data_IF_859420444523
#
_entry.id   IF_859420444523
#
_cell.length_a   1.000
_cell.length_b   1.000
_cell.length_c   1.000
_cell.angle_alpha   90.00
_cell.angle_beta   90.00
_cell.angle_gamma   90.00
#
_symmetry.space_group_name_H-M   'P 1'
#
loop_
_entity.id
_entity.type
_entity.pdbx_description
1 polymer ?
#
# COMPACT_ATOMS: atom_id res chain seq x y z
N UNK A 1 -7.49 22.36 6.15
CA UNK A 1 -6.43 21.69 7.47
C UNK A 1 -5.25 20.48 6.43
N UNK A 2 -4.40 20.80 6.52
CA UNK A 2 -3.13 19.75 5.52
C UNK A 2 -2.48 18.84 6.49
N UNK A 3 -3.69 17.66 6.40
CA UNK A 3 -2.76 16.28 6.93
C UNK A 3 -1.94 15.41 5.91
N UNK A 4 -0.47 15.89 6.32
CA UNK A 4 0.49 14.77 5.41
C UNK A 4 0.86 13.54 5.97
N UNK A 5 0.52 12.78 5.52
CA UNK A 5 0.73 11.10 6.12
C UNK A 5 2.00 10.27 4.94
N UNK A 6 3.39 10.48 5.62
CA UNK A 6 4.31 9.99 5.55
C UNK A 6 4.24 8.50 5.21
N UNK A 7 4.09 8.36 4.03
CA UNK A 7 4.16 6.44 4.02
C UNK A 7 5.31 5.78 3.50
N UNK A 8 5.65 4.62 4.58
CA UNK A 8 7.06 3.73 4.02
C UNK A 8 7.05 2.88 3.73
N UNK A 9 6.05 2.50 2.28
CA UNK A 9 5.69 1.12 1.92
C UNK A 9 5.93 1.64 0.31
N UNK A 10 7.10 0.96 -0.34
CA UNK A 10 7.32 1.08 -1.51
C UNK A 10 5.85 1.05 -2.73
N UNK A 11 5.32 -0.15 -2.37
CA UNK A 11 3.86 -0.15 -3.65
C UNK A 11 3.77 0.84 -3.19
N UNK A 12 2.77 1.49 -2.20
CA UNK A 12 1.52 2.06 -1.66
C UNK A 12 1.91 3.93 -2.11
N UNK A 13 3.35 3.91 -2.29
CA UNK A 13 4.16 5.21 -3.01
C UNK A 13 4.00 5.41 -4.26
N UNK A 14 4.23 4.35 -5.27
CA UNK A 14 3.91 4.56 -6.40
C UNK A 14 2.43 4.09 -6.96
N UNK A 15 1.01 3.82 -6.10
CA UNK A 15 0.03 4.28 -6.31
C UNK A 15 -0.99 5.10 -5.83
N UNK A 16 -0.43 5.76 -4.98
CA UNK A 16 -1.41 6.95 -4.43
C UNK A 16 -0.36 8.18 -4.55
N UNK A 17 -1.02 9.43 -5.08
CA UNK A 17 -1.17 10.60 -5.24
C UNK A 17 0.42 10.95 -4.18
N UNK A 18 1.65 11.81 -4.51
CA UNK A 18 2.61 12.00 -3.72
C UNK A 18 1.92 13.22 -2.71
N UNK A 19 0.90 13.60 -2.49
CA UNK A 19 0.09 14.78 -2.05
C UNK A 19 -1.09 14.53 -1.99
N UNK A 20 -1.92 14.15 -0.37
CA UNK A 20 -3.39 13.41 -0.35
C UNK A 20 -3.81 14.98 0.31
N UNK A 21 -4.62 15.87 -0.45
CA UNK A 21 -5.57 16.98 -0.08
C UNK A 21 -6.78 16.78 0.70
N UNK A 22 -7.05 16.18 1.58
CA UNK A 22 -8.71 16.40 1.86
C UNK A 22 -9.39 17.65 2.36
N UNK A 23 -9.95 18.35 1.41
CA UNK A 23 -11.08 19.50 2.12
C UNK A 23 -12.11 19.06 2.55
N UNK A 24 -11.75 19.47 4.09
CA UNK A 24 -13.23 18.82 5.42
C UNK A 24 -14.39 19.74 5.05
N UNK A 25 -14.38 21.05 4.54
CA UNK A 25 -14.72 22.13 4.39
C UNK A 25 -15.17 22.83 2.90
N UNK A 26 -15.83 21.89 1.99
CA UNK A 26 -17.33 22.56 1.08
C UNK A 26 -17.81 21.61 0.51
N UNK A 27 -19.12 21.73 0.73
CA UNK A 27 -20.57 21.60 -0.12
C UNK A 27 -21.19 20.35 -0.43
N UNK A 28 -22.12 20.07 -0.28
CA UNK A 28 -23.42 19.37 -0.81
C UNK A 28 -22.66 18.09 -1.03
N UNK A 29 -23.37 17.01 -0.19
CA UNK A 29 -23.72 15.40 -0.47
C UNK A 29 -23.06 14.51 0.60
N UNK A 30 -22.03 14.62 1.19
CA UNK A 30 -21.47 13.68 2.13
C UNK A 30 -21.51 13.97 3.30
N UNK A 31 -22.76 14.02 4.16
CA UNK A 31 -22.12 14.50 5.50
C UNK A 31 -21.72 13.51 6.74
N UNK A 32 -21.25 12.23 6.60
CA UNK A 32 -21.28 11.37 7.65
C UNK A 32 -19.66 11.25 7.94
N UNK A 33 -18.98 10.99 6.66
CA UNK A 33 -17.71 10.71 7.05
C UNK A 33 -16.43 11.47 7.21
N UNK A 34 -16.88 13.36 6.51
CA UNK A 34 -16.04 14.54 6.87
C UNK A 34 -16.60 14.51 8.18
N UNK A 35 -17.48 14.81 8.71
CA UNK A 35 -18.65 15.17 10.40
C UNK A 35 -17.27 13.87 11.39
N UNK A 36 -17.53 13.00 10.96
CA UNK A 36 -16.71 11.78 11.81
C UNK A 36 -15.09 12.01 11.54
N UNK A 37 -14.62 12.75 10.65
CA UNK A 37 -13.34 13.28 10.48
C UNK A 37 -12.66 14.09 11.24
N UNK A 38 -13.92 15.19 11.33
CA UNK A 38 -13.80 16.54 12.75
C UNK A 38 -14.02 15.52 14.15
N UNK A 39 -14.72 15.33 14.12
CA UNK A 39 -15.21 14.43 15.62
C UNK A 39 -13.92 14.12 16.08
N UNK A 40 -13.42 12.99 15.56
CA UNK A 40 -12.03 12.64 15.40
C UNK A 40 -10.64 13.29 15.88
N UNK A 41 -10.68 14.25 14.86
CA UNK A 41 -9.43 15.11 14.99
C UNK A 41 -9.54 16.30 16.25
N UNK A 42 -11.12 16.79 16.48
CA UNK A 42 -11.35 17.19 17.92
C UNK A 42 -10.68 16.40 19.20
N UNK A 43 -10.96 15.31 19.03
CA UNK A 43 -10.65 13.85 20.08
C UNK A 43 -9.23 13.85 20.18
N UNK A 44 -8.53 13.54 19.10
CA UNK A 44 -7.03 13.72 19.02
C UNK A 44 -6.36 14.96 19.69
N UNK A 45 -6.86 16.11 19.50
CA UNK A 45 -6.58 17.76 20.23
C UNK A 45 -6.65 17.40 21.65
N UNK A 46 -7.50 16.73 22.47
CA UNK A 46 -7.66 17.04 23.28
C UNK A 46 -7.06 16.03 24.33
N UNK A 47 -6.81 14.87 23.87
CA UNK A 47 -6.06 13.94 23.70
C UNK A 47 -4.58 14.52 24.48
N UNK A 48 -3.96 15.29 23.25
CA UNK A 48 -2.82 16.11 23.44
C UNK A 48 -2.57 16.53 24.54
N UNK A 49 -3.62 17.47 24.78
CA UNK A 49 -3.60 18.34 25.80
C UNK A 49 -3.41 18.08 27.85
N UNK A 50 -4.13 16.75 27.80
CA UNK A 50 -4.15 16.02 28.83
C UNK A 50 -3.08 14.65 28.80
N UNK A 51 -2.01 14.74 29.70
CA UNK A 51 -0.74 13.95 30.09
C UNK A 51 -1.69 12.50 30.57
N UNK A 52 -2.44 11.53 29.75
CA UNK A 52 -3.58 10.76 30.20
C UNK A 52 -2.39 9.36 30.25
N UNK A 53 -2.16 8.38 30.96
CA UNK A 53 -2.09 7.12 31.26
C UNK A 53 -2.81 6.22 30.26
N UNK A 54 -2.06 6.08 29.41
CA UNK A 54 -2.50 5.48 28.36
C UNK A 54 -2.83 5.80 26.54
N UNK A 55 -2.49 7.73 26.96
CA UNK A 55 -2.73 8.66 25.44
C UNK A 55 -2.31 8.41 24.42
N UNK A 56 -1.21 7.91 24.58
CA UNK A 56 0.37 7.52 23.36
C UNK A 56 -0.71 6.11 22.81
N UNK A 57 -1.46 5.25 23.26
CA UNK A 57 -2.08 4.13 22.69
C UNK A 57 -3.83 4.57 22.37
N UNK A 58 -4.39 5.07 22.88
CA UNK A 58 -5.82 6.32 22.36
C UNK A 58 -5.08 6.98 20.46
N UNK A 59 -4.27 7.73 20.88
CA UNK A 59 -3.06 8.68 19.88
C UNK A 59 -2.91 8.16 18.51
N UNK A 60 -2.65 6.78 18.90
CA UNK A 60 -2.05 5.52 17.85
C UNK A 60 -3.92 5.11 16.92
N UNK A 61 -4.32 4.82 18.05
CA UNK A 61 -5.93 4.28 17.65
C UNK A 61 -6.59 5.35 16.89
N UNK A 62 -6.62 6.50 17.49
CA UNK A 62 -7.40 7.60 16.92
C UNK A 62 -6.45 8.14 15.14
N UNK A 63 -4.95 7.88 15.52
CA UNK A 63 -4.33 8.19 13.96
C UNK A 63 -4.77 7.18 13.26
N UNK A 64 -4.98 6.02 13.55
CA UNK A 64 -4.87 4.54 12.34
C UNK A 64 -6.90 5.05 12.11
N UNK A 65 -7.74 5.38 13.17
CA UNK A 65 -8.95 5.45 12.44
C UNK A 65 -9.04 6.79 11.11
N UNK A 66 -7.86 8.12 11.93
CA UNK A 66 -8.01 9.39 11.02
C UNK A 66 -7.23 8.71 9.47
N UNK A 67 -6.32 7.89 9.66
CA UNK A 67 -5.80 7.21 8.37
C UNK A 67 -7.10 6.62 7.18
N UNK A 68 -8.02 6.01 8.16
CA UNK A 68 -9.04 5.09 7.75
C UNK A 68 -9.69 6.19 7.19
N UNK A 69 -10.23 7.00 7.49
CA UNK A 69 -11.48 7.66 7.26
C UNK A 69 -11.11 9.03 5.91
N UNK A 70 -9.41 9.44 6.19
CA UNK A 70 -8.76 10.13 5.13
C UNK A 70 -9.23 9.18 3.64
N UNK A 71 -8.66 8.22 3.78
CA UNK A 71 -8.45 7.04 2.56
C UNK A 71 -9.91 6.79 2.24
N UNK A 72 -11.17 6.15 2.58
CA UNK A 72 -12.54 6.23 2.47
C UNK A 72 -12.95 7.77 2.03
N UNK A 73 -12.73 8.64 2.39
CA UNK A 73 -13.12 10.12 1.58
C UNK A 73 -12.44 10.55 0.10
N UNK A 74 -10.87 10.24 0.35
CA UNK A 74 -10.24 10.09 -0.92
C UNK A 74 -10.62 9.57 -2.27
N UNK A 75 -11.42 8.49 -1.85
CA UNK A 75 -12.02 6.60 -2.51
C UNK A 75 -13.19 7.53 -3.28
N UNK A 76 -13.79 8.09 -2.68
CA UNK A 76 -14.81 9.03 -2.99
C UNK A 76 -15.03 10.26 -4.14
N UNK A 77 -13.83 10.68 -3.93
CA UNK A 77 -14.16 11.96 -4.86
C UNK A 77 -14.04 11.32 -6.20
N UNK A 78 -14.92 12.72 -6.66
CA UNK A 78 -15.37 12.53 -8.36
C UNK A 78 -14.39 12.32 -9.44
N UNK A 79 -12.87 12.57 -8.75
CA UNK A 79 -11.65 12.99 -10.04
C UNK A 79 -10.65 12.07 -9.02
N UNK A 80 -10.86 10.89 -8.59
CA UNK A 80 -9.72 10.31 -7.75
C UNK A 80 -8.42 10.09 -8.92
N UNK A 81 -7.25 10.47 -8.72
CA UNK A 81 -6.05 10.41 -9.85
C UNK A 81 -6.25 9.10 -9.93
N UNK A 82 -5.99 8.21 -11.27
CA UNK A 82 -5.32 6.64 -11.38
C UNK A 82 -4.27 6.13 -10.47
N UNK A 83 -4.92 5.22 -9.88
CA UNK A 83 -4.28 4.53 -8.74
C UNK A 83 -5.47 3.66 -7.53
N UNK A 84 -4.67 3.36 -6.50
CA UNK A 84 -4.87 2.91 -5.60
C UNK A 84 -6.12 3.66 -4.72
N UNK A 85 -6.46 4.36 -4.82
CA UNK A 85 -7.60 5.37 -4.51
C UNK A 85 -8.48 5.44 -5.67
N UNK A 86 -8.37 5.34 -7.06
CA UNK A 86 -9.71 5.21 -7.71
C UNK A 86 -10.11 3.66 -8.00
N UNK A 87 -9.23 2.44 -7.92
CA UNK A 87 -9.72 1.11 -7.30
C UNK A 87 -10.67 1.15 -5.84
N UNK A 88 -10.10 2.18 -5.10
CA UNK A 88 -10.52 1.91 -3.56
C UNK A 88 -11.73 2.15 -3.91
N UNK A 89 -12.59 3.25 -4.86
CA UNK A 89 -13.79 3.97 -5.31
C UNK A 89 -14.53 2.83 -6.22
N UNK A 90 -14.02 2.03 -6.67
CA UNK A 90 -14.67 1.28 -7.31
C UNK A 90 -14.90 -0.14 -6.71
N UNK A 91 -16.30 -0.56 -6.41
CA UNK A 91 -16.55 -1.47 -5.65
C UNK A 91 -16.28 -3.26 -6.32
N UNK A 92 -16.33 -3.31 -7.52
CA UNK A 92 -16.65 -4.34 -8.41
C UNK A 92 -14.75 -4.89 -8.40
N UNK A 93 -13.76 -3.80 -8.26
CA UNK A 93 -12.58 -4.40 -8.40
C UNK A 93 -11.66 -4.42 -7.44
N UNK A 94 -12.52 -4.26 -6.03
CA UNK A 94 -11.75 -4.93 -4.45
C UNK A 94 -11.79 -6.33 -4.26
N UNK A 95 -12.33 -7.64 -5.11
CA UNK A 95 -12.23 -8.51 -4.29
C UNK A 95 -10.75 -8.89 -5.03
N UNK A 96 -10.40 -8.57 -6.59
CA UNK A 96 -9.38 -8.84 -6.98
C UNK A 96 -8.00 -8.43 -6.46
N UNK A 97 -8.68 -6.76 -5.82
CA UNK A 97 -7.34 -6.32 -5.25
C UNK A 97 -6.96 -6.86 -3.75
N UNK A 98 -7.77 -7.60 -2.91
CA UNK A 98 -8.03 -7.84 -1.37
C UNK A 98 -7.20 -9.46 -1.97
N UNK A 99 -7.45 -9.95 -2.93
CA UNK A 99 -6.50 -11.52 -3.69
C UNK A 99 -4.84 -11.75 -3.69
N UNK A 100 -4.98 -10.42 -4.59
CA UNK A 100 -3.59 -10.34 -4.77
C UNK A 100 -3.04 -9.42 -3.64
N UNK A 101 -3.52 -8.99 -2.79
CA UNK A 101 -2.91 -8.24 -1.59
C UNK A 101 -2.41 -9.63 -0.55
N UNK A 102 -3.77 -10.44 -0.09
CA UNK A 102 -3.49 -11.81 0.69
C UNK A 102 -3.13 -12.67 0.12
N UNK A 103 -2.89 -13.30 -1.09
CA UNK A 103 -1.79 -14.03 -1.75
C UNK A 103 -0.60 -13.98 -2.60
N UNK A 104 0.21 -13.19 -2.51
CA UNK A 104 1.15 -12.51 -3.84
C UNK A 104 1.93 -13.85 -4.04
N UNK A 105 2.14 -14.79 -3.25
CA UNK A 105 2.74 -16.31 -3.82
C UNK A 105 1.69 -16.99 -4.55
N UNK A 106 0.74 -16.71 -4.52
CA UNK A 106 -0.34 -17.63 -5.82
C UNK A 106 0.18 -17.40 -7.11
N UNK A 107 -0.18 -18.13 -7.98
CA UNK A 107 0.00 -17.89 -9.84
C UNK A 107 -1.60 -17.32 -10.09
N UNK A 108 -1.79 -16.09 -10.15
CA UNK A 108 -3.46 -15.61 -10.34
C UNK A 108 -3.35 -15.12 -12.04
N UNK A 109 -4.19 -16.00 -12.28
CA UNK A 109 -4.79 -16.04 -13.95
C UNK A 109 -5.20 -14.42 -14.07
N UNK A 110 -5.56 -13.76 -15.35
CA UNK A 110 -6.35 -12.58 -15.33
C UNK A 110 -7.92 -13.19 -15.53
N UNK A 111 -8.34 -14.37 -16.11
CA UNK A 111 -9.63 -15.04 -16.12
C UNK A 111 -10.00 -15.33 -14.38
N UNK A 112 -9.37 -15.88 -13.62
CA UNK A 112 -9.79 -15.92 -12.27
C UNK A 112 -10.06 -14.78 -11.54
N UNK A 113 -9.01 -13.49 -11.68
CA UNK A 113 -9.31 -12.32 -11.18
C UNK A 113 -10.37 -11.94 -11.78
N UNK A 114 -10.77 -12.03 -12.61
CA UNK A 114 -12.11 -11.25 -13.48
C UNK A 114 -13.18 -11.91 -12.88
N UNK A 115 -13.19 -13.45 -12.89
CA UNK A 115 -14.88 -14.32 -12.29
C UNK A 115 -14.64 -13.88 -10.48
N UNK A 116 -13.42 -13.27 -10.21
CA UNK A 116 -14.24 -12.61 -8.45
C UNK A 116 -14.50 -11.44 -8.57
N UNK A 117 -14.21 -10.52 -9.60
CA UNK A 117 -14.61 -9.58 -10.00
C UNK A 117 -16.38 -9.53 -10.75
N UNK A 118 -16.91 -10.79 -10.63
CA UNK A 118 -17.73 -11.04 -11.65
C UNK A 118 -17.68 -10.17 -13.02
N UNK A 119 -17.05 -9.85 -13.38
CA UNK A 119 -16.40 -10.16 -15.13
C UNK A 119 -16.02 -10.89 -16.29
N UNK A 120 -16.50 -10.21 -17.44
CA UNK A 120 -15.35 -11.04 -18.07
C UNK A 120 -13.84 -10.81 -18.08
N UNK A 121 -13.13 -11.76 -18.52
CA UNK A 121 -11.90 -11.40 -19.04
C UNK A 121 -11.01 -9.77 -19.35
N UNK A 122 -12.03 -9.46 -21.05
CA UNK A 122 -11.80 -8.29 -21.06
C UNK A 122 -12.12 -7.04 -20.50
N UNK A 123 -13.61 -6.79 -20.00
CA UNK A 123 -14.01 -6.40 -18.87
C UNK A 123 -12.82 -5.56 -18.04
N UNK A 124 -12.55 -7.01 -17.29
CA UNK A 124 -11.83 -6.79 -16.23
C UNK A 124 -10.18 -5.97 -16.55
N UNK A 125 -9.68 -6.79 -17.62
CA UNK A 125 -8.41 -6.07 -18.41
C UNK A 125 -8.40 -4.48 -18.30
N UNK A 126 -9.54 -4.13 -19.04
CA UNK A 126 -10.04 -2.68 -19.64
C UNK A 126 -9.91 -1.84 -18.36
N UNK A 127 -10.57 -2.25 -17.59
CA UNK A 127 -11.60 -1.36 -15.63
C UNK A 127 -9.90 -1.29 -15.39
N UNK A 128 -9.50 -2.44 -14.90
CA UNK A 128 -8.23 -2.59 -14.02
C UNK A 128 -7.04 -1.30 -14.52
N UNK A 129 -6.89 -1.59 -15.58
CA UNK A 129 -5.99 -0.82 -16.34
C UNK A 129 -6.33 1.15 -16.19
N UNK A 130 -7.84 1.02 -16.42
CA UNK A 130 -7.95 2.60 -16.49
C UNK A 130 -7.97 2.90 -15.45
N UNK A 131 -8.57 2.18 -14.36
CA UNK A 131 -8.55 2.86 -12.85
C UNK A 131 -7.18 2.35 -12.19
N UNK A 132 -6.63 1.63 -12.39
CA UNK A 132 -5.02 1.40 -11.32
C UNK A 132 -3.92 2.46 -12.44
N UNK A 133 -4.19 2.75 -13.35
CA UNK A 133 -2.98 3.25 -14.58
C UNK A 133 -1.60 2.29 -14.73
N UNK A 134 -2.47 0.82 -14.06
CA UNK A 134 -1.43 -0.50 -14.58
C UNK A 134 -1.75 -1.61 -14.68
N UNK A 135 -1.56 -2.75 -15.03
CA UNK A 135 -1.69 -3.95 -15.34
C UNK A 135 -1.79 -4.58 -13.99
N UNK A 136 -3.07 -5.44 -13.71
CA UNK A 136 -3.09 -6.73 -12.85
C UNK A 136 -1.87 -7.89 -12.39
N UNK A 137 -0.87 -7.59 -13.83
CA UNK A 137 0.48 -8.40 -13.49
C UNK A 137 1.57 -7.44 -13.38
N UNK A 138 1.46 -5.93 -13.36
CA UNK A 138 2.51 -4.99 -12.70
C UNK A 138 2.06 -5.08 -11.28
N UNK A 139 1.16 -4.90 -10.79
CA UNK A 139 0.61 -4.58 -9.62
C UNK A 139 1.27 -5.94 -9.02
N UNK A 140 0.87 -7.17 -8.98
CA UNK A 140 1.18 -8.11 -8.72
C UNK A 140 2.83 -8.13 -8.51
N UNK A 141 3.32 -7.45 -9.69
CA UNK A 141 4.95 -7.84 -9.74
C UNK A 141 5.56 -6.79 -8.16
N UNK A 142 4.70 -5.47 -8.07
CA UNK A 142 5.08 -4.79 -6.79
C UNK A 142 5.04 -5.27 -5.76
N UNK A 143 4.03 -5.85 -5.61
CA UNK A 143 3.71 -6.53 -4.00
C UNK A 143 4.62 -7.47 -4.23
N UNK A 144 5.11 -8.26 -5.15
CA UNK A 144 5.88 -9.40 -4.89
C UNK A 144 7.20 -8.83 -4.39
N UNK A 145 7.81 -7.64 -4.87
CA UNK A 145 8.72 -7.52 -5.51
C UNK A 145 9.31 -6.57 -3.62
N UNK A 146 8.38 -5.83 -3.32
CA UNK A 146 8.13 -5.35 -1.76
C UNK A 146 8.48 -6.36 -1.27
N UNK A 147 7.45 -7.51 -1.07
CA UNK A 147 7.99 -8.16 0.34
C UNK A 147 9.03 -8.78 -0.30
N UNK A 148 9.50 -8.90 -1.38
CA UNK A 148 10.97 -10.10 -1.47
C UNK A 148 12.15 -9.07 -1.00
N UNK A 149 12.23 -8.04 -0.91
CA UNK A 149 13.00 -6.53 -0.09
C UNK A 149 12.88 -6.99 0.89
N UNK A 150 11.93 -6.19 1.51
CA UNK A 150 11.68 -6.40 3.20
C UNK A 150 12.56 -8.60 3.37
N UNK A 151 11.65 -8.84 2.63
CA UNK A 151 12.20 -10.74 3.56
C UNK A 151 13.71 -10.72 3.44
N UNK A 152 14.35 -10.25 2.16
CA UNK A 152 15.50 -9.91 1.65
C UNK A 152 16.63 -9.30 2.97
N UNK A 153 15.71 -8.15 3.85
CA UNK A 153 16.42 -7.55 4.62
C UNK A 153 16.04 -7.83 6.30
N UNK A 154 15.04 -8.67 6.16
CA UNK A 154 14.29 -9.24 7.86
C UNK A 154 14.74 -10.56 8.26
N UNK A 155 15.18 -11.49 7.40
CA UNK A 155 15.28 -12.90 7.25
C UNK A 155 16.28 -13.37 6.98
N UNK A 156 17.24 -14.82 7.26
CA UNK A 156 18.06 -15.27 6.67
C UNK A 156 18.17 -16.46 5.89
N UNK A 157 16.90 -16.09 5.09
CA UNK A 157 16.53 -17.07 4.20
C UNK A 157 17.15 -16.67 2.90
N UNK A 158 17.73 -17.79 2.11
CA UNK A 158 18.68 -17.97 0.93
C UNK A 158 17.50 -16.92 -0.22
N UNK A 159 18.39 -16.41 -1.54
CA UNK A 159 17.76 -16.06 -2.51
C UNK A 159 16.80 -16.41 -3.25
N UNK A 160 16.83 -18.14 -3.45
CA UNK A 160 16.09 -18.86 -3.73
C UNK A 160 14.65 -19.00 -2.93
N UNK A 161 15.10 -19.22 -1.70
CA UNK A 161 13.74 -19.38 -0.41
C UNK A 161 13.08 -18.31 -0.98
N UNK A 162 13.50 -16.83 -0.78
CA UNK A 162 12.52 -15.81 -0.96
C UNK A 162 11.98 -15.83 -1.82
N UNK A 163 12.52 -16.03 -3.43
CA UNK A 163 11.88 -16.71 -4.80
C UNK A 163 10.84 -17.26 -4.44
N UNK A 164 10.43 -18.18 -4.11
CA UNK A 164 9.55 -19.50 -3.96
C UNK A 164 8.59 -18.37 -3.29
N UNK A 165 8.85 -18.34 -2.07
CA UNK A 165 7.99 -17.69 -0.79
C UNK A 165 7.16 -16.12 -1.17
N UNK A 166 7.88 -15.54 -2.22
CA UNK A 166 7.17 -14.53 -2.97
C UNK A 166 6.59 -15.03 -4.53
N UNK A 167 6.58 -16.57 -5.08
CA UNK A 167 5.43 -16.73 -6.07
C UNK A 167 6.35 -16.71 -7.01
N UNK A 168 7.53 -16.92 -7.44
CA UNK A 168 8.71 -17.14 -8.26
C UNK A 168 9.15 -18.46 -8.49
N UNK A 169 8.57 -19.36 -9.89
CA UNK A 169 9.47 -20.77 -9.76
C UNK A 169 11.15 -20.59 -10.10
N UNK A 170 11.91 -19.48 -10.56
CA UNK A 170 13.05 -19.47 -11.17
C UNK A 170 13.57 -18.32 -10.20
N UNK A 171 14.69 -18.85 -9.62
CA UNK A 171 15.41 -17.80 -8.85
C UNK A 171 16.37 -16.70 -10.03
N UNK A 172 16.60 -17.17 -11.15
CA UNK A 172 17.32 -16.59 -12.71
C UNK A 172 15.66 -15.64 -13.10
N UNK A 173 14.41 -15.71 -12.81
CA UNK A 173 13.54 -14.60 -13.37
C UNK A 173 13.18 -13.85 -12.21
N UNK A 174 13.44 -14.32 -10.56
CA UNK A 174 13.33 -13.46 -9.30
C UNK A 174 14.42 -12.50 -9.38
N UNK A 175 15.52 -13.08 -9.71
CA UNK A 175 16.93 -11.80 -10.02
C UNK A 175 16.68 -10.88 -10.86
N UNK A 176 16.17 -11.56 -12.21
CA UNK A 176 16.01 -10.27 -13.37
C UNK A 176 15.30 -8.90 -12.76
N UNK A 177 13.89 -9.64 -12.15
CA UNK A 177 12.70 -8.54 -12.13
C UNK A 177 13.16 -7.96 -10.67
N UNK A 178 13.60 -8.67 -9.79
CA UNK A 178 14.49 -7.97 -8.97
C UNK A 178 15.12 -6.68 -8.64
N UNK A 179 16.71 -6.83 -9.87
CA UNK A 179 17.59 -5.94 -10.37
C UNK A 179 16.44 -4.85 -11.10
N UNK A 180 15.54 -5.42 -12.02
CA UNK A 180 14.83 -4.35 -12.87
C UNK A 180 13.92 -3.43 -11.96
N UNK A 181 13.37 -4.06 -10.88
CA UNK A 181 12.55 -3.09 -9.61
C UNK A 181 13.13 -2.33 -8.68
N UNK A 182 14.28 -2.66 -8.22
CA UNK A 182 15.03 -2.52 -7.02
C UNK A 182 16.34 -1.51 -7.36
N UNK A 183 16.43 -2.36 -8.67
CA UNK A 183 18.25 -1.55 -9.42
C UNK A 183 19.17 -2.15 -8.79
N UNK A 184 19.30 -3.07 -8.06
CA UNK A 184 20.59 -3.92 -7.73
C UNK A 184 19.81 -5.29 -7.16
N UNK A 185 20.91 -6.41 -7.71
CA UNK A 185 20.67 -7.40 -7.29
C UNK A 185 20.19 -8.07 -5.29
N UNK A 186 19.52 -9.06 -5.60
CA UNK A 186 18.85 -9.59 -4.09
C UNK A 186 20.14 -9.52 -3.31
N UNK A 187 21.05 -9.70 -3.56
CA UNK A 187 22.41 -10.25 -2.82
C UNK A 187 23.00 -8.96 -2.49
N UNK A 188 23.27 -7.88 -3.13
CA UNK A 188 23.89 -6.45 -3.25
C UNK A 188 22.70 -5.97 -2.23
N UNK A 189 21.26 -6.00 -2.27
CA UNK A 189 20.50 -5.33 -1.39
C UNK A 189 20.55 -5.73 0.12
N UNK A 190 20.68 -7.17 0.23
CA UNK A 190 21.02 -7.59 1.25
C UNK A 190 22.30 -6.97 2.41
N UNK A 191 23.20 -7.04 1.48
CA UNK A 191 24.55 -6.31 2.59
C UNK A 191 24.40 -4.70 2.47
N UNK A 192 23.54 -4.15 1.22
CA UNK A 192 23.37 -2.73 1.61
C UNK A 192 22.97 -2.58 3.47
N UNK A 193 22.42 -3.03 3.66
CA UNK A 193 21.68 -2.96 5.27
C UNK A 193 22.53 -3.28 6.39
N UNK A 194 23.70 -4.63 6.10
CA UNK A 194 24.39 -5.00 7.08
C UNK A 194 25.34 -4.11 7.73
N UNK A 195 25.50 -2.90 6.87
CA UNK A 195 26.45 -1.68 7.57
C UNK A 195 25.19 0.10 7.28
N UNK A 196 24.62 0.18 8.67
CA UNK A 196 25.66 1.13 9.41
C UNK A 196 24.85 0.71 11.52
N UNK A 197 25.75 0.01 11.55
CA UNK A 197 25.82 0.55 12.91
C UNK A 197 27.14 0.11 13.85
N UNK A 198 27.92 0.80 14.25
CA UNK A 198 29.27 0.29 14.93
C UNK A 198 30.56 1.27 14.38
N UNK A 199 30.41 2.55 14.29
CA UNK A 199 31.46 3.40 13.97
C UNK A 199 31.27 4.46 14.45
N UNK A 200 30.13 5.23 15.73
CA UNK A 200 30.61 6.78 16.10
C UNK A 200 29.69 6.48 17.29
N UNK A 201 30.28 5.94 18.68
CA UNK A 201 30.26 6.51 19.97
C UNK A 201 31.56 5.72 20.61
N UNK A 202 32.70 5.93 20.11
CA UNK A 202 34.25 5.99 20.76
C UNK A 202 34.90 6.98 20.19
N UNK A 203 34.89 8.16 20.37
CA UNK A 203 36.03 9.49 21.08
C UNK A 203 35.22 10.64 21.74
#
# INVERSE_FOLDING_TARGET
>A
MIVTVAMKVPVLRSYLPPRLIVHAASDSGQGSTTTQLEGLVSLMRSETADDHLGGRALLNALSTAMFALVLCLASEAHDAPRGLLAVAGHPRLAPAMVALFQNPSRAWSLPELARLCNMSRATFVRQFQDKLGRSAADLMTDIRMTLAANKLQTSDLSTGDVAEEVGYRSEAAFQRAFKAYVGATPAKWRKTQVLPDQRKAEV
#
